data_IF_046477458267
#
_entry.id   IF_046477458267
#
_cell.length_a   1.000
_cell.length_b   1.000
_cell.length_c   1.000
_cell.angle_alpha   90.00
_cell.angle_beta   90.00
_cell.angle_gamma   90.00
#
_symmetry.space_group_name_H-M   'P 1'
#
loop_
_entity.id
_entity.type
_entity.pdbx_description
1 polymer ?
#
# COMPACT_ATOMS: atom_id res chain seq x y z
N UNK A 1 -21.85 -7.30 -12.97
CA UNK A 1 -21.23 -7.08 -11.73
C UNK A 1 -22.20 -7.92 -10.66
N UNK A 2 -21.89 -9.49 -10.02
CA UNK A 2 -22.85 -9.98 -8.74
C UNK A 2 -22.65 -9.07 -7.82
N UNK A 3 -23.58 -9.81 -6.57
CA UNK A 3 -23.93 -9.41 -5.34
C UNK A 3 -22.87 -9.16 -4.27
N UNK A 4 -21.97 -10.25 -4.34
CA UNK A 4 -20.93 -10.62 -3.70
C UNK A 4 -19.75 -9.53 -4.14
N UNK A 5 -19.28 -9.03 -5.59
CA UNK A 5 -18.74 -8.17 -5.91
C UNK A 5 -19.00 -7.01 -5.91
N UNK A 6 -19.98 -6.50 -5.25
CA UNK A 6 -21.06 -5.18 -5.01
C UNK A 6 -20.52 -4.78 -3.47
N UNK A 7 -20.43 -5.89 -2.52
CA UNK A 7 -19.96 -5.64 -1.44
C UNK A 7 -18.99 -5.60 -1.25
N UNK A 8 -17.75 -6.33 -1.82
CA UNK A 8 -15.80 -6.34 -1.67
C UNK A 8 -16.02 -4.67 -2.18
N UNK A 9 -16.40 -4.12 -3.79
CA UNK A 9 -15.82 -3.01 -3.76
C UNK A 9 -16.70 -1.59 -2.67
N UNK A 10 -17.53 -2.10 -2.10
CA UNK A 10 -18.32 -1.16 -0.85
C UNK A 10 -17.14 -1.01 0.31
N UNK A 11 -16.55 -2.58 0.74
CA UNK A 11 -15.37 -2.73 1.94
C UNK A 11 -14.14 -2.09 1.23
N UNK A 12 -13.66 -2.30 0.03
CA UNK A 12 -12.22 -1.47 -0.67
C UNK A 12 -12.64 -0.01 -0.26
N UNK A 13 -14.01 0.81 -0.96
CA UNK A 13 -14.24 1.55 -0.93
C UNK A 13 -13.71 2.18 0.49
N UNK A 14 -14.81 1.79 1.41
CA UNK A 14 -15.02 2.15 3.14
C UNK A 14 -13.29 1.64 3.61
N UNK A 15 -12.00 0.68 3.01
CA UNK A 15 -11.06 0.69 3.48
C UNK A 15 -9.89 1.70 2.71
N UNK A 16 -10.23 2.39 2.24
CA UNK A 16 -9.49 3.11 1.48
C UNK A 16 -9.87 4.85 1.91
N UNK A 17 -10.76 4.71 2.34
CA UNK A 17 -11.04 6.28 3.09
C UNK A 17 -10.73 6.04 4.64
N UNK A 18 -10.36 5.09 5.28
CA UNK A 18 -10.21 4.91 6.59
C UNK A 18 -8.39 4.67 6.04
N UNK A 19 -8.18 4.14 5.35
CA UNK A 19 -6.42 3.89 5.50
C UNK A 19 -5.80 5.65 4.82
N UNK A 20 -6.35 6.22 4.34
CA UNK A 20 -6.30 7.53 3.73
C UNK A 20 -6.32 8.09 4.80
N UNK A 21 -7.40 8.74 5.78
CA UNK A 21 -7.32 9.42 6.76
C UNK A 21 -6.79 8.71 8.03
N UNK A 22 -6.20 7.57 8.15
CA UNK A 22 -5.13 6.90 9.15
C UNK A 22 -4.07 7.01 9.01
N UNK A 23 -3.95 7.13 7.47
CA UNK A 23 -2.51 7.20 6.85
C UNK A 23 -1.42 8.53 7.52
N UNK A 24 -2.40 9.64 7.62
CA UNK A 24 -1.85 10.82 8.05
C UNK A 24 -2.15 10.81 9.39
N UNK A 25 -3.83 10.73 9.68
CA UNK A 25 -4.13 11.45 11.47
C UNK A 25 -3.19 10.28 12.38
N UNK A 26 -2.71 9.22 11.70
CA UNK A 26 -2.26 8.17 12.65
C UNK A 26 -1.09 7.64 12.25
N UNK A 27 -0.57 8.37 11.35
CA UNK A 27 1.09 8.22 10.77
C UNK A 27 1.05 6.39 10.65
N UNK A 28 0.01 5.81 10.14
CA UNK A 28 -0.06 4.26 9.46
C UNK A 28 1.42 4.14 9.01
N UNK A 29 1.84 5.17 7.63
CA UNK A 29 2.85 4.95 7.17
C UNK A 29 3.71 5.87 7.57
N UNK A 30 4.24 6.19 9.01
CA UNK A 30 5.59 6.79 9.86
C UNK A 30 4.69 8.57 9.57
N UNK A 31 5.78 9.47 10.55
CA UNK A 31 5.65 10.59 10.62
C UNK A 31 5.46 11.58 9.45
N UNK A 32 6.74 11.27 8.78
CA UNK A 32 7.12 11.83 7.87
C UNK A 32 6.03 11.23 6.37
N UNK A 33 5.21 10.75 6.15
CA UNK A 33 4.75 10.28 5.22
C UNK A 33 2.76 11.33 5.04
N UNK A 34 2.66 11.52 3.94
CA UNK A 34 1.52 12.09 3.42
C UNK A 34 0.86 11.47 2.60
N UNK A 35 -0.15 11.04 2.68
CA UNK A 35 -1.20 10.09 2.10
C UNK A 35 -1.96 11.15 1.20
N UNK A 36 -2.40 10.88 -0.59
CA UNK A 36 -2.50 11.43 -1.45
C UNK A 36 -3.51 10.69 -2.20
N UNK A 37 -5.10 11.06 -2.12
CA UNK A 37 -5.80 10.52 -3.03
C UNK A 37 -5.40 10.42 -4.79
N UNK A 38 -5.97 9.34 -5.83
CA UNK A 38 -4.78 9.28 -6.96
C UNK A 38 -6.91 10.31 -7.40
N UNK A 39 -6.54 10.45 -8.59
CA UNK A 39 -8.13 10.38 -9.69
C UNK A 39 -8.58 8.96 -10.24
N UNK A 40 -9.84 9.66 -10.38
CA UNK A 40 -10.87 8.13 -11.04
C UNK A 40 -10.15 7.79 -12.41
N UNK A 41 -9.37 8.46 -12.99
CA UNK A 41 -8.66 8.21 -14.09
C UNK A 41 -7.25 7.34 -13.77
N UNK A 42 -6.86 7.38 -12.49
CA UNK A 42 -5.60 7.07 -12.62
C UNK A 42 -6.05 5.65 -11.28
N UNK A 43 -6.74 5.64 -10.67
CA UNK A 43 -7.85 4.59 -10.28
C UNK A 43 -7.93 3.57 -11.36
N UNK A 44 -8.80 3.69 -12.13
CA UNK A 44 -9.79 2.71 -12.95
C UNK A 44 -8.58 2.55 -14.16
N UNK A 45 -7.59 3.25 -14.69
CA UNK A 45 -6.80 2.75 -15.79
C UNK A 45 -5.09 2.48 -15.52
N UNK A 46 -4.81 2.72 -14.49
CA UNK A 46 -3.38 2.34 -13.81
C UNK A 46 -3.45 1.77 -12.64
N UNK A 47 -4.70 1.49 -12.03
CA UNK A 47 -4.93 0.47 -10.75
C UNK A 47 -4.09 1.01 -9.44
N UNK A 48 -4.15 2.09 -9.08
CA UNK A 48 -3.45 3.12 -8.42
C UNK A 48 -4.59 3.94 -7.56
N UNK A 49 -5.17 3.30 -6.16
CA UNK A 49 -6.05 3.77 -5.47
C UNK A 49 -5.07 4.93 -4.56
N UNK A 50 -4.20 4.95 -4.10
CA UNK A 50 -3.56 5.84 -3.36
C UNK A 50 -2.29 5.90 -3.60
N UNK A 51 -1.61 7.17 -2.98
CA UNK A 51 0.02 7.12 -3.36
C UNK A 51 0.49 7.63 -1.68
N UNK A 52 1.47 7.35 -1.36
CA UNK A 52 2.29 7.65 -0.13
C UNK A 52 3.75 8.77 -0.43
N UNK A 53 3.37 9.76 -0.17
CA UNK A 53 4.51 10.38 -0.42
C UNK A 53 5.71 10.41 0.79
N UNK A 54 6.47 10.12 0.79
CA UNK A 54 7.24 10.19 1.99
C UNK A 54 8.35 11.15 2.18
N UNK A 55 8.37 12.27 2.78
CA UNK A 55 9.04 13.53 3.04
C UNK A 55 10.96 13.01 3.31
N UNK A 56 11.46 14.02 2.63
CA UNK A 56 12.85 13.77 2.93
C UNK A 56 13.44 14.98 2.84
N UNK A 57 14.32 15.18 4.13
CA UNK A 57 15.07 16.38 4.54
C UNK A 57 15.84 17.12 3.74
N UNK A 58 16.84 15.98 2.88
CA UNK A 58 18.05 16.55 1.72
C UNK A 58 17.76 15.97 0.75
N UNK A 59 16.63 15.39 -0.01
CA UNK A 59 16.57 15.12 -1.24
C UNK A 59 14.67 15.02 -1.65
N UNK A 60 14.37 14.67 -3.29
CA UNK A 60 12.88 14.83 -3.69
C UNK A 60 12.53 14.06 -3.04
N UNK A 61 11.06 14.02 -2.30
CA UNK A 61 10.50 12.84 -1.91
C UNK A 61 10.38 11.75 -2.76
N UNK A 62 10.00 10.59 -1.99
CA UNK A 62 9.93 9.39 -2.06
C UNK A 62 8.53 8.81 -2.37
N UNK A 63 8.12 8.46 -3.61
CA UNK A 63 6.38 7.57 -3.76
C UNK A 63 6.44 6.77 -3.79
N UNK A 64 5.41 6.27 -3.23
CA UNK A 64 4.81 5.03 -3.22
C UNK A 64 2.97 4.58 -3.72
N UNK A 65 3.31 3.68 -4.75
CA UNK A 65 1.77 3.84 -5.54
C UNK A 65 1.13 2.56 -4.44
N UNK A 66 -0.37 2.85 -4.09
CA UNK A 66 -0.80 1.45 -3.51
C UNK A 66 -2.22 1.04 -3.80
N UNK A 67 -2.27 -0.40 -5.01
CA UNK A 67 -3.18 -0.91 -5.20
C UNK A 67 -4.12 -1.31 -3.58
N UNK A 68 -5.26 -0.85 -3.67
CA UNK A 68 -5.83 -1.20 -2.12
C UNK A 68 -7.21 -2.23 -2.41
N UNK A 69 -6.93 -3.14 -1.79
CA UNK A 69 -7.95 -4.52 -1.98
C UNK A 69 -8.79 -4.34 -0.79
N UNK A 70 -10.06 -5.10 -0.69
CA UNK A 70 -10.69 -5.34 0.52
C UNK A 70 -11.59 -6.49 -0.57
N UNK A 71 -11.17 -8.10 0.26
CA UNK A 71 -12.17 -8.84 -0.25
C UNK A 71 -12.78 -9.66 1.34
N UNK A 72 -14.01 -10.32 0.63
CA UNK A 72 -14.44 -11.59 1.59
C UNK A 72 -13.67 -13.10 0.89
N UNK A 73 -12.97 -12.74 0.16
CA UNK A 73 -12.15 -14.44 -0.27
C UNK A 73 -10.70 -14.19 -0.98
N UNK A 74 -10.37 -14.96 -1.25
CA UNK A 74 -8.33 -15.04 -1.78
C UNK A 74 -8.31 -14.31 -2.95
N UNK A 75 -7.10 -13.28 -2.18
CA UNK A 75 -6.53 -12.66 -3.02
C UNK A 75 -6.44 -12.61 -4.25
N UNK A 76 -7.33 -12.14 -5.79
CA UNK A 76 -6.81 -11.95 -6.46
C UNK A 76 -5.37 -11.32 -7.13
N UNK A 77 -4.79 -12.89 -7.36
CA UNK A 77 -3.27 -13.36 -7.95
C UNK A 77 -3.00 -11.78 -9.55
N UNK A 78 -4.04 -11.43 -9.80
CA UNK A 78 -3.81 -10.63 -11.23
C UNK A 78 -3.31 -9.21 -11.04
N UNK A 79 -3.32 -8.38 -10.17
CA UNK A 79 -2.73 -7.38 -9.39
C UNK A 79 -1.28 -6.95 -9.56
N UNK A 80 -0.70 -8.58 -8.68
CA UNK A 80 0.81 -8.75 -8.56
C UNK A 80 1.17 -8.90 -9.93
N UNK A 81 0.20 -10.10 -10.69
CA UNK A 81 0.95 -10.26 -12.16
C UNK A 81 1.52 -8.98 -12.69
N UNK A 82 0.38 -7.94 -12.67
CA UNK A 82 0.52 -6.66 -13.25
C UNK A 82 1.94 -6.09 -13.38
N UNK A 83 1.79 -6.05 -11.72
CA UNK A 83 3.33 -5.26 -11.20
C UNK A 83 4.78 -5.82 -11.80
N UNK A 84 4.34 -7.39 -11.99
CA UNK A 84 5.54 -8.09 -12.97
C UNK A 84 5.85 -8.26 -14.35
N UNK A 85 4.45 -7.90 -15.13
CA UNK A 85 4.60 -7.44 -16.26
C UNK A 85 5.13 -6.09 -16.51
N UNK A 86 4.87 -4.67 -15.73
CA UNK A 86 5.68 -3.56 -15.48
C UNK A 86 7.28 -3.66 -15.50
N UNK A 87 7.74 -4.34 -14.36
CA UNK A 87 8.70 -4.75 -13.59
C UNK A 87 9.53 -5.27 -15.58
N UNK A 88 9.17 -5.96 -15.85
CA UNK A 88 9.82 -7.19 -16.83
C UNK A 88 9.77 -6.17 -18.40
N UNK A 89 9.00 -5.07 -18.48
CA UNK A 89 9.08 -4.13 -19.17
C UNK A 89 10.00 -2.72 -19.10
N UNK A 90 10.38 -2.91 -18.14
CA UNK A 90 11.35 -2.09 -17.10
C UNK A 90 10.46 -0.65 -17.24
N UNK A 91 9.32 -0.59 -16.86
CA UNK A 91 8.48 0.40 -16.41
C UNK A 91 8.09 0.20 -15.14
N UNK A 92 7.02 1.38 -14.80
CA UNK A 92 6.39 1.41 -13.12
C UNK A 92 5.44 1.47 -13.50
N UNK A 93 4.73 2.18 -12.10
CA UNK A 93 3.64 2.79 -12.42
C UNK A 93 3.32 4.50 -13.09
N UNK A 94 2.66 5.29 -13.29
CA UNK A 94 2.37 6.21 -13.86
C UNK A 94 0.95 6.87 -13.51
N UNK A 95 1.38 7.89 -12.92
CA UNK A 95 -0.06 8.46 -12.36
C UNK A 95 -0.18 10.25 -13.04
N UNK A 96 -1.29 10.36 -13.81
CA UNK A 96 -1.26 11.23 -14.60
C UNK A 96 -1.98 12.84 -13.98
N UNK A 97 -2.69 12.51 -12.79
CA UNK A 97 -3.04 14.28 -12.37
C UNK A 97 -2.97 13.72 -10.75
N UNK A 98 -1.89 13.59 -10.45
CA UNK A 98 -1.43 13.65 -8.88
C UNK A 98 -1.28 14.89 -8.88
N UNK A 99 -1.78 15.59 -7.81
CA UNK A 99 -2.15 16.73 -6.73
C UNK A 99 -1.49 16.68 -5.56
N UNK A 100 -0.68 17.21 -5.45
CA UNK A 100 0.01 17.18 -3.79
C UNK A 100 -0.05 18.90 -3.60
N UNK A 101 -1.15 18.88 -2.80
CA UNK A 101 -1.68 20.43 -1.90
C UNK A 101 -0.54 21.00 -1.04
N UNK A 102 0.54 20.31 -0.75
CA UNK A 102 1.29 20.72 0.08
C UNK A 102 2.63 21.53 -0.40
N UNK A 103 2.84 21.52 -1.55
CA UNK A 103 3.97 21.94 -2.31
C UNK A 103 3.36 22.35 -3.78
N UNK A 104 2.15 22.68 -4.36
CA UNK A 104 1.26 23.24 -5.21
C UNK A 104 1.75 22.00 -6.50
N UNK A 105 1.97 21.17 -6.21
CA UNK A 105 2.05 20.30 -7.47
C UNK A 105 1.13 19.42 -8.07
N UNK A 106 1.32 19.78 -9.37
CA UNK A 106 0.56 19.59 -9.92
C UNK A 106 0.58 19.14 -11.69
N UNK A 107 0.42 17.53 -11.30
CA UNK A 107 1.38 17.04 -12.99
C UNK A 107 1.53 15.40 -12.70
N UNK A 108 2.05 14.48 -13.32
CA UNK A 108 2.52 13.50 -13.93
C UNK A 108 3.52 12.59 -12.90
N UNK A 109 3.52 11.79 -12.21
CA UNK A 109 4.52 11.25 -11.97
C UNK A 109 4.88 9.79 -12.51
N UNK A 110 5.97 9.60 -12.91
CA UNK A 110 6.54 8.47 -13.67
C UNK A 110 7.26 7.41 -12.63
N UNK A 111 7.32 6.14 -12.94
CA UNK A 111 8.11 5.60 -12.57
C UNK A 111 8.25 5.29 -11.01
N UNK A 112 6.84 5.21 -10.49
CA UNK A 112 6.66 4.77 -9.41
C UNK A 112 6.21 4.00 -8.61
N UNK A 113 7.05 3.21 -7.87
CA UNK A 113 6.83 1.67 -7.60
C UNK A 113 5.60 1.30 -6.59
N UNK A 114 5.09 0.59 -7.32
CA UNK A 114 3.33 0.08 -6.82
C UNK A 114 3.47 -0.99 -6.11
N UNK A 115 2.77 -1.20 -5.22
CA UNK A 115 2.63 -2.63 -4.05
C UNK A 115 1.05 -2.96 -3.90
N UNK A 116 0.51 -3.76 -3.60
CA UNK A 116 -1.06 -3.91 -3.07
C UNK A 116 -1.03 -4.51 -1.65
N UNK A 117 -2.18 -3.51 -1.15
CA UNK A 117 -2.39 -3.56 0.11
C UNK A 117 -3.69 -4.26 0.23
N UNK A 118 -4.18 -5.67 1.11
CA UNK A 118 -4.48 -6.11 1.35
C UNK A 118 -5.38 -6.25 3.01
N UNK A 119 -6.88 -6.58 2.88
CA UNK A 119 -7.71 -6.70 4.09
C UNK A 119 -8.63 -7.38 3.99
N UNK A 120 -9.04 -8.36 4.65
CA UNK A 120 -9.97 -9.00 4.80
C UNK A 120 -11.45 -8.67 5.28
N UNK A 121 -12.29 -8.55 4.72
CA UNK A 121 -13.88 -8.23 4.81
C UNK A 121 -13.81 -8.14 6.62
N UNK A 122 -13.50 -9.15 7.30
CA UNK A 122 -13.75 -9.38 9.02
C UNK A 122 -13.00 -7.88 9.17
N UNK A 123 -11.58 -7.67 8.97
CA UNK A 123 -11.08 -6.69 9.21
C UNK A 123 -11.45 -5.35 9.10
N UNK A 124 -11.87 -5.09 7.94
CA UNK A 124 -12.76 -3.90 7.14
C UNK A 124 -13.66 -3.32 8.54
N UNK A 125 -15.15 -4.72 8.39
CA UNK A 125 -15.98 -4.10 9.55
C UNK A 125 -15.74 -3.85 10.75
N UNK A 126 -14.38 -4.43 11.25
CA UNK A 126 -13.60 -4.17 13.11
C UNK A 126 -13.44 -2.60 12.50
N UNK A 127 -13.14 -2.13 11.79
CA UNK A 127 -12.07 -0.76 11.21
C UNK A 127 -13.62 0.31 11.50
N UNK A 128 -14.72 -0.67 10.40
CA UNK A 128 -16.05 0.30 10.33
C UNK A 128 -16.51 1.02 11.83
N UNK A 129 -16.45 -0.29 13.11
CA UNK A 129 -16.97 -0.23 13.77
C UNK A 129 -16.49 0.66 14.39
N UNK A 130 -14.55 0.59 14.81
CA UNK A 130 -13.96 1.81 15.53
C UNK A 130 -14.50 3.19 14.81
N UNK A 131 -14.68 3.76 13.27
CA UNK A 131 -14.22 4.13 12.69
C UNK A 131 -15.35 5.32 13.09
N UNK A 132 -16.57 4.02 13.09
CA UNK A 132 -18.48 5.07 13.17
C UNK A 132 -18.20 5.23 14.69
N UNK A 133 -17.56 5.05 15.74
CA UNK A 133 -17.57 5.36 17.33
C UNK A 133 -16.64 6.27 17.26
N UNK A 134 -15.82 6.81 16.40
CA UNK A 134 -14.67 7.65 16.42
C UNK A 134 -14.05 7.88 17.48
N UNK A 135 -13.42 6.24 17.74
CA UNK A 135 -12.53 5.96 18.45
C UNK A 135 -11.08 5.76 17.78
N UNK A 136 -10.68 7.05 17.58
CA UNK A 136 -9.49 7.40 17.22
C UNK A 136 -8.22 7.12 17.50
N UNK A 137 -8.37 6.13 18.92
CA UNK A 137 -7.40 5.83 20.14
C UNK A 137 -6.92 4.56 18.93
N UNK A 138 -7.94 3.62 18.75
CA UNK A 138 -8.16 2.51 18.52
C UNK A 138 -7.66 2.38 17.15
N UNK A 139 -8.22 3.39 16.14
CA UNK A 139 -7.56 2.97 15.50
C UNK A 139 -6.43 3.28 14.96
N UNK A 140 -5.59 4.19 15.59
CA UNK A 140 -4.16 5.14 15.68
C UNK A 140 -3.87 3.42 16.43
N UNK A 141 -4.40 2.75 17.19
CA UNK A 141 -3.30 1.67 17.50
C UNK A 141 -3.84 0.11 16.76
N UNK A 142 -4.44 0.04 16.00
CA UNK A 142 -5.32 -1.00 15.17
C UNK A 142 -3.94 -2.16 14.40
N UNK A 143 -3.61 -3.33 14.74
CA UNK A 143 -3.02 -3.97 14.74
C UNK A 143 -2.51 -4.46 12.38
N UNK A 144 -3.58 -4.04 12.27
CA UNK A 144 -3.93 -3.81 10.79
C UNK A 144 -2.71 -2.81 10.32
N UNK A 145 -2.42 -1.61 10.40
CA UNK A 145 -1.08 -0.82 10.57
C UNK A 145 0.05 -1.52 10.45
N UNK A 146 0.63 -2.63 11.25
CA UNK A 146 1.33 -3.51 10.75
C UNK A 146 1.63 -4.67 9.96
N UNK A 147 0.23 -4.89 9.62
CA UNK A 147 -0.13 -5.93 8.12
C UNK A 147 0.21 -5.12 6.96
N UNK A 148 -0.38 -4.17 7.05
CA UNK A 148 0.18 -2.94 5.44
C UNK A 148 1.30 -2.89 5.81
N UNK A 149 2.05 -2.39 6.88
CA UNK A 149 3.63 -2.13 6.82
C UNK A 149 4.41 -3.45 6.06
N UNK A 150 4.10 -4.80 6.20
CA UNK A 150 4.68 -6.38 5.89
C UNK A 150 4.37 -6.55 4.88
N UNK A 151 3.40 -6.36 4.38
CA UNK A 151 2.65 -6.15 2.76
C UNK A 151 3.49 -5.36 1.89
N UNK A 152 3.77 -4.07 2.07
CA UNK A 152 4.65 -3.34 1.26
C UNK A 152 5.87 -3.86 1.99
N UNK A 153 6.40 -4.29 2.27
CA UNK A 153 7.61 -4.63 2.96
C UNK A 153 8.43 -5.75 1.90
N UNK A 154 7.47 -6.74 2.26
CA UNK A 154 8.06 -8.05 1.28
C UNK A 154 7.59 -7.97 -0.14
N UNK A 155 6.71 -7.31 -0.82
CA UNK A 155 6.47 -7.19 -1.88
C UNK A 155 7.48 -5.96 -2.77
N UNK A 156 8.58 -5.28 -1.69
CA UNK A 156 9.38 -4.22 -2.42
C UNK A 156 10.74 -5.18 -2.19
N UNK A 157 11.23 -5.86 -1.34
CA UNK A 157 11.98 -7.29 -1.22
C UNK A 157 12.19 -8.14 -2.38
N UNK A 158 10.78 -8.55 -2.68
CA UNK A 158 10.30 -9.41 -3.87
C UNK A 158 10.63 -8.79 -5.05
N UNK A 159 10.18 -7.49 -5.30
CA UNK A 159 9.94 -6.66 -6.52
C UNK A 159 11.55 -6.21 -6.94
N UNK A 160 11.87 -5.85 -5.93
CA UNK A 160 13.56 -5.41 -5.81
C UNK A 160 14.51 -6.49 -6.64
N UNK A 161 14.53 -7.74 -6.06
CA UNK A 161 15.14 -8.71 -6.20
C UNK A 161 15.22 -9.21 -6.99
N UNK A 162 13.98 -9.05 -7.52
CA UNK A 162 13.52 -9.58 -9.28
C UNK A 162 13.33 -8.63 -10.15
N UNK A 163 13.35 -7.47 -10.00
CA UNK A 163 14.21 -6.08 -10.95
C UNK A 163 15.35 -6.57 -11.39
N UNK A 164 16.28 -6.61 -10.63
CA UNK A 164 17.48 -6.97 -10.39
C UNK A 164 18.15 -8.22 -11.25
N UNK A 165 17.37 -9.52 -11.11
CA UNK A 165 17.40 -10.42 -11.80
C UNK A 165 17.54 -10.50 -13.24
N UNK A 166 16.40 -9.41 -13.88
CA UNK A 166 15.77 -8.90 -14.99
C UNK A 166 16.83 -7.40 -15.37
N UNK A 167 17.48 -7.31 -14.91
CA UNK A 167 18.71 -6.14 -15.41
C UNK A 167 18.21 -4.95 -15.29
N UNK A 168 16.79 -4.93 -14.19
CA UNK A 168 16.45 -3.44 -14.37
C UNK A 168 16.74 -2.31 -12.78
N UNK A 169 17.91 -2.40 -12.95
CA UNK A 169 19.04 -2.24 -11.52
C UNK A 169 17.96 -0.53 -11.23
N UNK A 170 17.56 0.37 -11.98
CA UNK A 170 16.55 1.49 -11.50
C UNK A 170 15.73 1.14 -11.23
N UNK A 171 14.87 -0.02 -10.98
CA UNK A 171 13.89 -0.30 -10.68
C UNK A 171 13.76 -0.92 -9.17
N UNK A 172 14.82 -1.61 -9.36
CA UNK A 172 15.69 -2.72 -8.39
C UNK A 172 15.85 -1.59 -7.14
N UNK A 173 16.56 -0.47 -7.44
CA UNK A 173 17.06 0.71 -6.59
C UNK A 173 15.67 1.66 -5.53
N UNK A 174 14.51 1.48 -6.55
CA UNK A 174 13.58 2.69 -6.58
C UNK A 174 12.42 1.10 -4.98
N UNK A 175 12.61 -0.01 -5.41
CA UNK A 175 12.09 -0.48 -4.09
C UNK A 175 12.86 -1.19 -3.15
N UNK A 176 14.25 -1.10 -3.03
CA UNK A 176 15.14 -1.26 -1.87
C UNK A 176 14.68 0.19 -1.42
N UNK A 177 14.84 1.56 -1.66
CA UNK A 177 14.86 2.69 -1.45
C UNK A 177 13.21 2.28 -0.52
N UNK A 178 12.15 2.34 -1.06
CA UNK A 178 11.00 1.70 -0.10
C UNK A 178 11.40 0.90 0.95
N UNK A 179 11.93 -0.14 0.40
CA UNK A 179 12.51 -1.29 1.56
C UNK A 179 12.48 -0.77 2.70
N UNK A 180 13.61 0.02 3.04
CA UNK A 180 14.42 0.82 3.55
C UNK A 180 13.98 2.38 4.64
N UNK A 181 12.67 2.42 3.99
CA UNK A 181 11.70 3.40 4.56
C UNK A 181 10.82 2.72 5.30
N UNK A 182 10.46 1.57 5.07
CA UNK A 182 9.65 0.95 5.44
C UNK A 182 9.78 0.31 6.95
N UNK A 183 11.08 -0.52 6.88
CA UNK A 183 11.80 -0.92 7.61
C UNK A 183 11.83 0.25 8.68
N UNK A 184 12.43 1.14 8.63
CA UNK A 184 12.91 2.41 9.78
C UNK A 184 10.99 2.72 10.47
N UNK A 185 9.79 2.99 9.42
CA UNK A 185 8.69 2.65 9.72
C UNK A 185 8.07 1.60 11.38
N UNK A 186 8.41 0.39 10.44
CA UNK A 186 8.31 -0.51 11.49
C UNK A 186 8.90 -0.56 12.15
N UNK A 187 10.21 -0.17 13.01
CA UNK A 187 10.98 -0.26 14.04
C UNK A 187 10.58 1.04 14.84
N UNK A 188 10.08 2.21 14.32
CA UNK A 188 9.45 2.96 14.78
C UNK A 188 8.64 2.72 15.45
N UNK A 189 7.41 1.89 14.76
CA UNK A 189 6.30 1.23 15.70
C UNK A 189 6.38 0.22 17.00
N UNK A 190 6.76 -0.29 16.21
CA UNK A 190 7.12 -1.84 17.66
C UNK A 190 8.10 -1.13 18.89
N UNK A 191 8.83 0.25 18.53
CA UNK A 191 9.17 0.99 19.99
C UNK A 191 8.21 1.71 20.11
N UNK A 192 7.21 2.37 19.88
CA UNK A 192 6.19 3.16 20.06
C UNK A 192 4.97 2.57 21.44
N UNK A 193 5.36 3.44 21.97
CA UNK A 193 4.70 3.33 23.47
C UNK A 193 3.13 2.98 23.51
N UNK A 194 2.86 1.83 23.80
CA UNK A 194 1.16 1.68 24.04
C UNK A 194 0.89 1.37 22.41
N UNK A 195 1.41 1.02 21.55
CA UNK A 195 1.30 -0.27 20.54
C UNK A 195 1.38 -1.67 20.78
N UNK A 196 0.57 -2.17 20.37
CA UNK A 196 0.72 -3.50 20.65
C UNK A 196 -0.21 -4.51 19.59
N UNK A 197 0.98 -5.43 19.01
CA UNK A 197 0.50 -5.95 17.39
C UNK A 197 1.04 -7.16 17.81
N UNK A 198 0.21 -8.36 17.85
CA UNK A 198 0.16 -9.15 17.84
C UNK A 198 1.45 -10.43 17.11
N UNK A 199 1.33 -9.97 16.04
CA UNK A 199 1.92 -11.19 14.94
C UNK A 199 1.22 -11.56 14.19
N UNK A 200 -0.15 -12.00 14.72
CA UNK A 200 -1.27 -12.16 13.58
C UNK A 200 -1.86 -11.19 12.59
N UNK A 201 -1.79 -11.90 11.11
CA UNK A 201 -1.91 -11.41 10.03
C UNK A 201 -3.45 -11.91 10.02
N UNK A 202 -4.45 -11.33 8.85
CA UNK A 202 -5.51 -11.99 8.28
C UNK A 202 -5.30 -12.94 6.92
N UNK A 203 -6.42 -13.56 6.22
CA UNK A 203 -6.12 -14.61 5.80
C UNK A 203 -6.08 -13.87 4.53
N UNK A 204 -6.17 -12.69 4.03
CA UNK A 204 -5.58 -11.59 2.93
C UNK A 204 -4.48 -11.28 2.62
N UNK A 205 -3.48 -11.39 3.65
CA UNK A 205 -1.91 -11.17 3.94
C UNK A 205 -1.26 -12.60 3.50
N UNK A 206 -1.75 -14.17 4.71
CA UNK A 206 -1.18 -14.81 3.58
C UNK A 206 -1.73 -15.69 2.47
N UNK A 207 -2.92 -15.27 1.76
CA UNK A 207 -2.97 -15.05 0.29
C UNK A 207 -2.10 -14.37 -0.76
N UNK A 208 -1.71 -13.31 -0.04
CA UNK A 208 -1.12 -12.55 -0.84
C UNK A 208 0.44 -12.39 -0.76
N UNK A 209 0.76 -13.16 0.42
CA UNK A 209 2.27 -14.12 0.38
C UNK A 209 2.37 -14.87 -0.61
N UNK A 210 1.52 -15.88 -0.68
CA UNK A 210 1.48 -16.82 -1.27
C UNK A 210 1.08 -16.22 -2.95
N UNK A 211 0.72 -15.38 -3.45
CA UNK A 211 0.18 -15.06 -4.50
C UNK A 211 1.41 -14.68 -4.90
N UNK A 212 2.62 -13.69 -4.23
CA UNK A 212 3.54 -13.08 -4.01
C UNK A 212 4.71 -14.15 -4.68
N UNK A 213 4.62 -15.13 -3.89
CA UNK A 213 5.38 -16.14 -3.82
C UNK A 213 5.37 -17.13 -5.33
N UNK A 214 3.87 -17.28 -5.80
CA UNK A 214 4.09 -17.53 -7.10
C UNK A 214 4.40 -16.71 -8.10
N UNK A 215 4.37 -15.08 -7.88
CA UNK A 215 4.34 -14.17 -9.20
C UNK A 215 5.58 -14.18 -9.35
N UNK A 216 6.27 -14.57 -8.20
CA UNK A 216 8.18 -14.31 -8.57
C UNK A 216 8.66 -15.05 -8.93
N UNK A 217 8.07 -16.23 -9.46
CA UNK A 217 8.71 -17.91 -9.87
C UNK A 217 9.11 -17.80 -11.58
N UNK A 218 9.78 -17.85 -12.15
CA UNK A 218 10.16 -17.64 -13.31
C UNK A 218 9.37 -18.66 -14.63
#
# INVERSE_FOLDING_TARGET
MNPEGRKDLKLATVFEAILHEHGEQSNWFGETAVTIKTSRFDDIANGVDEIVEFEEQESSPSYLALAVDATYSTFPDHKLQKIKAEINEGELAQIKYAVVENIGFRGELKKVPKVVVGVSARTVNELVELWLSKDNKALANHPVQMQILEEVLMQAQAFAKYAESKGHHEIARKYEKTQAIIEGVIEQKKNQIGFSDSGKRDDVFTSLEVGLSHAMRE
#
